data_IF_779595631650
#
_entry.id   IF_779595631650
#
_cell.length_a   1.000
_cell.length_b   1.000
_cell.length_c   1.000
_cell.angle_alpha   90.00
_cell.angle_beta   90.00
_cell.angle_gamma   90.00
#
_symmetry.space_group_name_H-M   'P 1'
#
loop_
_entity.id
_entity.type
_entity.pdbx_description
1 polymer ?
#
# COMPACT_ATOMS: atom_id res chain seq x y z
N UNK A 1 -3.01 -3.81 -4.34
CA UNK A 1 -1.40 -3.72 -4.18
C UNK A 1 -1.55 -4.55 -2.53
N UNK A 2 -0.05 -5.90 -2.82
CA UNK A 2 -0.62 -6.50 -1.35
C UNK A 2 0.74 -6.03 -0.29
N UNK A 3 0.35 -5.93 0.68
CA UNK A 3 1.70 -5.82 2.17
C UNK A 3 2.04 -6.61 2.06
N UNK A 4 3.24 -6.77 2.83
CA UNK A 4 4.06 -7.64 2.97
C UNK A 4 4.89 -8.04 4.77
N UNK A 5 3.90 -7.85 5.73
CA UNK A 5 4.54 -7.87 7.02
C UNK A 5 5.02 -9.03 7.71
N UNK A 6 6.67 -8.40 7.94
CA UNK A 6 7.63 -9.54 8.48
C UNK A 6 7.62 -9.18 9.94
N UNK A 7 6.76 -10.61 11.02
CA UNK A 7 6.91 -10.17 12.25
C UNK A 7 7.61 -11.78 12.70
N UNK A 8 8.71 -11.06 13.58
CA UNK A 8 9.29 -12.41 14.89
C UNK A 8 8.58 -12.11 15.92
N UNK A 9 7.62 -13.18 16.44
CA UNK A 9 7.38 -12.96 18.04
C UNK A 9 7.13 -14.51 18.13
N UNK A 10 7.97 -14.55 19.74
CA UNK A 10 7.96 -16.00 20.26
C UNK A 10 6.64 -16.07 20.93
N UNK A 11 5.63 -15.64 21.64
CA UNK A 11 4.46 -15.91 21.94
C UNK A 11 3.12 -15.91 21.21
N UNK A 12 3.23 -15.70 19.87
CA UNK A 12 2.64 -15.43 18.78
C UNK A 12 1.71 -14.41 18.49
N UNK A 13 1.28 -13.78 17.65
CA UNK A 13 0.45 -12.45 17.61
C UNK A 13 -0.88 -12.86 18.14
N UNK A 14 -1.22 -11.77 18.94
CA UNK A 14 -2.49 -11.04 19.53
C UNK A 14 -3.47 -10.40 18.63
N UNK A 15 -2.74 -9.30 17.99
CA UNK A 15 -3.60 -8.90 17.37
C UNK A 15 -2.37 -7.49 16.33
N UNK A 16 -3.23 -7.48 14.98
CA UNK A 16 -2.52 -6.60 14.42
C UNK A 16 -3.57 -4.71 14.23
N UNK A 17 -2.62 -4.08 14.32
CA UNK A 17 -3.58 -2.94 14.23
C UNK A 17 -2.80 -1.89 13.49
N UNK A 18 -3.75 -2.03 12.14
CA UNK A 18 -2.72 -0.40 11.53
C UNK A 18 -2.93 1.14 11.53
N UNK A 19 -2.21 1.89 11.70
CA UNK A 19 -2.00 3.37 11.66
C UNK A 19 -1.27 4.14 10.65
N UNK A 20 -1.80 5.14 10.89
CA UNK A 20 -1.73 6.43 9.88
C UNK A 20 -3.23 6.51 8.63
N UNK A 21 -2.46 7.16 7.38
CA UNK A 21 -3.47 7.12 6.19
C UNK A 21 -4.52 5.98 6.32
N UNK A 22 -5.19 5.50 6.95
CA UNK A 22 -5.88 4.35 7.09
C UNK A 22 -7.43 4.30 6.72
N UNK A 23 -7.66 6.19 6.68
CA UNK A 23 -8.86 6.35 6.04
C UNK A 23 -9.07 6.42 4.65
N UNK A 24 -8.02 7.32 4.45
CA UNK A 24 -7.93 7.87 2.63
C UNK A 24 -7.40 6.80 2.03
N UNK A 25 -7.28 5.56 2.70
CA UNK A 25 -6.04 4.17 1.89
C UNK A 25 -7.62 2.87 2.38
N UNK A 26 -8.02 2.35 1.49
CA UNK A 26 -8.83 1.27 1.23
C UNK A 26 -8.50 -0.28 1.99
N UNK A 27 -7.72 -0.38 3.10
CA UNK A 27 -6.96 -1.50 3.78
C UNK A 27 -8.09 -2.54 3.58
N UNK A 28 -7.91 -3.69 3.13
CA UNK A 28 -8.60 -4.91 3.02
C UNK A 28 -7.82 -6.01 3.73
N UNK A 29 -8.70 -6.70 4.96
CA UNK A 29 -7.56 -7.24 5.63
C UNK A 29 -7.82 -8.99 4.98
N UNK A 30 -7.14 -9.91 4.95
CA UNK A 30 -6.93 -11.68 5.44
C UNK A 30 -8.49 -11.79 5.75
N UNK A 31 -8.63 -13.16 5.63
CA UNK A 31 -9.74 -14.16 6.32
C UNK A 31 -9.63 -14.11 8.22
N UNK A 32 -8.10 -13.95 8.70
CA UNK A 32 -7.69 -13.62 9.84
C UNK A 32 -6.92 -12.43 9.55
N UNK A 33 -8.03 -11.47 10.14
CA UNK A 33 -7.36 -10.14 10.73
C UNK A 33 -5.91 -10.15 11.69
N UNK A 34 -5.39 -11.30 12.46
CA UNK A 34 -4.53 -11.00 13.00
C UNK A 34 -2.97 -11.95 12.15
N UNK A 35 -3.24 -12.24 11.02
CA UNK A 35 -2.63 -12.71 10.22
C UNK A 35 -1.48 -12.00 9.62
N UNK A 36 -0.12 -12.04 9.80
CA UNK A 36 0.30 -11.25 9.00
C UNK A 36 0.58 -10.82 7.31
N UNK A 37 -0.28 -12.24 6.81
CA UNK A 37 -0.17 -12.19 5.51
C UNK A 37 -1.39 -12.40 4.87
N UNK A 38 -1.14 -11.79 3.35
CA UNK A 38 -2.74 -11.22 3.17
C UNK A 38 -3.21 -10.20 3.09
N UNK A 39 -2.86 -9.27 3.48
CA UNK A 39 -3.17 -7.71 3.96
C UNK A 39 -3.01 -7.16 2.18
N UNK A 40 -4.05 -6.71 1.84
CA UNK A 40 -3.77 -5.73 0.90
C UNK A 40 -4.61 -3.78 0.89
N UNK A 41 -3.93 -3.57 -0.18
CA UNK A 41 -4.50 -1.59 -0.24
C UNK A 41 -4.71 -1.36 -1.40
N UNK A 42 -6.03 -0.83 -1.58
CA UNK A 42 -6.19 0.01 -2.85
C UNK A 42 -5.84 1.65 -2.62
N UNK A 43 -5.08 1.95 -3.67
CA UNK A 43 -4.91 3.38 -3.57
C UNK A 43 -5.59 3.97 -4.06
N UNK A 44 -5.53 5.35 -3.87
CA UNK A 44 -6.86 6.23 -4.41
C UNK A 44 -6.09 6.38 -6.08
N UNK A 45 -7.21 6.83 -6.83
CA UNK A 45 -6.66 7.98 -8.36
C UNK A 45 -5.54 8.57 -7.91
N UNK A 46 -4.23 8.89 -8.71
CA UNK A 46 -3.33 9.65 -8.86
C UNK A 46 -3.82 11.45 -9.17
N UNK A 47 -4.12 12.22 -8.26
CA UNK A 47 -4.28 13.42 -8.23
C UNK A 47 -3.01 14.39 -9.19
N UNK A 48 -3.20 14.95 -9.98
CA UNK A 48 -2.44 16.02 -10.61
C UNK A 48 -2.76 17.32 -10.32
N UNK A 49 -4.16 17.55 -9.42
CA UNK A 49 -4.07 19.15 -8.96
C UNK A 49 -3.00 19.27 -7.88
N UNK A 50 -2.91 20.95 -8.20
CA UNK A 50 -1.61 21.48 -7.72
C UNK A 50 -1.51 21.34 -5.93
N UNK A 51 -0.28 20.58 -5.63
CA UNK A 51 -0.13 19.95 -4.25
C UNK A 51 -0.83 19.16 -3.44
N UNK A 52 -1.51 18.51 -4.80
CA UNK A 52 -1.68 16.71 -4.49
C UNK A 52 -0.39 15.77 -4.10
N UNK A 53 -0.32 15.80 -3.08
CA UNK A 53 1.22 14.77 -2.52
C UNK A 53 1.25 13.66 -3.00
N UNK A 54 0.27 12.83 -3.44
CA UNK A 54 0.14 11.34 -4.07
C UNK A 54 1.18 10.04 -2.67
N UNK A 55 0.84 11.05 -1.62
CA UNK A 55 1.65 10.03 -0.72
C UNK A 55 0.98 9.79 0.87
N UNK A 56 1.31 8.53 1.03
CA UNK A 56 0.59 7.82 2.37
C UNK A 56 1.29 7.27 2.80
N UNK A 57 1.02 7.21 4.17
CA UNK A 57 2.03 6.51 5.26
C UNK A 57 1.18 5.33 5.98
N UNK A 58 1.81 4.95 6.29
CA UNK A 58 1.13 3.11 7.03
C UNK A 58 2.23 3.04 8.35
N UNK A 59 1.84 2.33 8.85
CA UNK A 59 2.50 1.56 10.08
C UNK A 59 1.80 0.26 10.94
N UNK A 60 2.13 -0.94 10.89
CA UNK A 60 1.37 -1.75 12.48
C UNK A 60 1.89 -1.88 13.33
N UNK A 61 0.90 -1.90 14.05
CA UNK A 61 1.28 -2.01 15.96
C UNK A 61 0.72 -3.65 15.94
N UNK A 62 1.86 -4.77 16.47
CA UNK A 62 1.62 -5.63 16.91
C UNK A 62 1.13 -5.99 18.46
N UNK A 63 0.49 -6.66 18.84
CA UNK A 63 0.79 -6.80 20.25
C UNK A 63 1.01 -8.58 20.28
N UNK A 64 1.55 -8.74 20.99
CA UNK A 64 1.79 -10.49 21.07
C UNK A 64 0.29 -10.81 22.34
N UNK A 65 0.33 -12.41 22.66
CA UNK A 65 -0.22 -12.88 23.68
C UNK A 65 0.41 -12.45 25.11
N UNK A 66 1.39 -12.11 25.21
CA UNK A 66 1.94 -11.77 26.82
C UNK A 66 1.77 -9.79 26.83
N UNK A 67 1.25 -9.44 25.64
CA UNK A 67 0.69 -7.98 25.96
C UNK A 67 1.49 -6.91 25.61
N UNK A 68 2.95 -7.34 24.69
CA UNK A 68 4.15 -6.72 24.53
C UNK A 68 3.60 -6.44 23.32
N UNK A 69 3.96 -4.44 23.21
CA UNK A 69 3.51 -3.87 21.81
C UNK A 69 4.62 -3.36 21.27
N UNK A 70 4.92 -3.73 19.76
CA UNK A 70 6.18 -3.24 19.35
C UNK A 70 4.97 -2.79 17.62
N UNK A 71 5.60 -1.47 17.24
CA UNK A 71 5.13 -0.82 16.02
C UNK A 71 6.37 -1.36 15.26
N UNK A 72 5.88 -1.40 13.78
CA UNK A 72 6.80 -1.50 12.33
C UNK A 72 7.44 -0.33 12.16
N UNK A 73 8.47 -0.24 11.03
CA UNK A 73 9.27 0.58 10.56
C UNK A 73 7.63 1.28 10.02
N UNK A 74 7.79 2.36 9.37
CA UNK A 74 6.77 3.33 8.28
C UNK A 74 6.92 2.52 6.71
N UNK A 75 6.01 2.36 6.44
CA UNK A 75 5.51 2.10 5.11
C UNK A 75 5.25 3.35 4.09
N UNK A 76 5.70 4.26 3.11
CA UNK A 76 5.46 4.85 2.34
C UNK A 76 5.16 4.79 1.34
N UNK A 77 3.72 5.15 0.71
CA UNK A 77 3.20 4.68 -0.35
C UNK A 77 3.18 5.59 -1.11
N UNK A 78 4.07 5.69 -2.28
CA UNK A 78 3.57 7.18 -3.27
C UNK A 78 3.51 6.29 -4.95
N UNK A 79 2.14 7.38 -5.32
CA UNK A 79 1.74 7.14 -6.32
C UNK A 79 2.30 8.19 -7.50
N UNK A 80 2.89 7.67 -8.48
CA UNK A 80 3.34 8.50 -9.76
C UNK A 80 2.27 8.42 -10.86
N UNK A 81 3.18 9.71 -11.73
CA UNK A 81 1.84 10.19 -12.89
C UNK A 81 2.02 8.95 -13.88
N UNK A 82 0.35 8.11 -14.07
CA UNK A 82 0.08 7.04 -14.41
C UNK A 82 0.92 7.22 -16.18
N UNK A 83 0.92 6.38 -16.92
CA UNK A 83 1.64 6.16 -17.98
C UNK A 83 0.60 6.16 -18.89
N UNK A 84 0.00 7.52 -19.66
CA UNK A 84 -0.67 7.43 -20.49
C UNK A 84 0.16 7.11 -21.99
N UNK A 85 -0.24 6.18 -22.72
CA UNK A 85 0.25 5.57 -23.93
C UNK A 85 -1.19 6.72 -25.03
N UNK A 86 -0.28 7.74 -25.50
CA UNK A 86 -0.95 8.29 -26.69
C UNK A 86 -0.89 7.74 -27.73
N UNK A 87 -1.83 7.45 -28.25
CA UNK A 87 -2.00 6.63 -30.09
C UNK A 87 -1.37 7.70 -30.65
N UNK A 88 -0.54 7.69 -31.12
CA UNK A 88 0.16 8.38 -32.28
C UNK A 88 -0.96 8.44 -33.59
N UNK A 89 -2.33 9.00 -33.39
CA UNK A 89 -3.17 9.71 -34.78
C UNK A 89 -2.08 10.35 -35.71
N UNK A 90 -1.44 9.75 -36.46
CA UNK A 90 -0.75 10.70 -37.41
C UNK A 90 0.90 10.10 -38.34
N UNK A 91 1.19 9.20 -37.20
CA UNK A 91 2.58 8.69 -38.01
C UNK A 91 2.60 7.22 -38.05
N UNK A 92 2.02 7.44 -39.98
CA UNK A 92 2.20 6.71 -40.83
C UNK A 92 3.57 6.35 -41.42
N UNK A 93 4.50 5.09 -40.95
CA UNK A 93 5.87 4.91 -41.01
C UNK A 93 5.14 3.99 -42.78
N UNK A 94 5.38 5.03 -43.70
CA UNK A 94 6.03 4.65 -45.01
C UNK A 94 6.86 3.93 -44.92
N UNK A 95 7.00 2.36 -44.93
CA UNK A 95 8.27 1.57 -45.73
C UNK A 95 8.24 2.46 -46.89
N UNK A 96 9.51 3.11 -46.44
CA UNK A 96 10.32 3.70 -47.96
C UNK A 96 10.50 2.44 -49.57
N UNK A 97 10.54 2.13 -49.95
CA UNK A 97 11.21 0.59 -51.09
C UNK A 97 12.47 0.58 -51.36
#
# INVERSE_FOLDING_TARGET
MQLKLQIRSLHGIKSLKWQGDTQLLSLTSPVDANSPDGWSVILPAWSGEPGATNLWHLSVVVEDKTGQRVSSNEIALALTEPLVKFSAQGVSWRELP
#
